data_IF_461163975890
#
_entry.id   IF_461163975890
#
_cell.length_a   1.000
_cell.length_b   1.000
_cell.length_c   1.000
_cell.angle_alpha   90.00
_cell.angle_beta   90.00
_cell.angle_gamma   90.00
#
_symmetry.space_group_name_H-M   'P 1'
#
loop_
_entity.id
_entity.type
_entity.pdbx_description
1 polymer ?
#
# COMPACT_ATOMS: atom_id res chain seq x y z
N UNK A 1 4.92 1.54 -13.38
CA UNK A 1 3.54 0.35 -13.33
C UNK A 1 3.02 0.42 -12.21
N UNK A 2 3.52 0.60 -10.72
CA UNK A 2 2.49 0.42 -9.85
C UNK A 2 1.97 1.33 -9.65
N UNK A 3 2.13 2.48 -10.06
CA UNK A 3 0.95 3.76 -9.92
C UNK A 3 -0.15 3.58 -11.11
N UNK A 4 -0.14 2.92 -11.98
CA UNK A 4 -0.72 2.51 -13.55
C UNK A 4 -1.89 1.65 -12.80
N UNK A 5 -1.37 0.57 -12.07
CA UNK A 5 -2.22 -0.16 -11.46
C UNK A 5 -2.95 -0.42 -10.11
N UNK A 6 -2.25 0.76 -9.51
CA UNK A 6 -2.19 0.99 -7.66
C UNK A 6 -3.99 1.87 -8.28
N UNK A 7 -3.42 2.81 -9.21
CA UNK A 7 -4.29 4.22 -9.06
C UNK A 7 -5.83 3.22 -9.43
N UNK A 8 -6.79 3.19 -10.69
CA UNK A 8 -7.75 2.05 -10.73
C UNK A 8 -8.19 1.36 -9.69
N UNK A 9 -7.41 0.43 -9.18
CA UNK A 9 -7.86 -0.37 -8.47
C UNK A 9 -8.11 -0.24 -6.44
N UNK A 10 -7.27 1.54 -6.38
CA UNK A 10 -7.38 2.07 -5.11
C UNK A 10 -8.67 3.09 -5.40
N UNK A 11 -9.26 3.63 -6.42
CA UNK A 11 -10.01 4.29 -6.76
C UNK A 11 -11.55 3.69 -6.68
N UNK A 12 -11.21 2.30 -7.10
CA UNK A 12 -12.70 1.42 -7.20
C UNK A 12 -13.20 1.00 -6.07
N UNK A 13 -11.81 0.44 -5.39
CA UNK A 13 -12.08 -0.15 -4.03
C UNK A 13 -11.50 0.21 -2.68
N UNK A 14 -9.79 0.30 -3.17
CA UNK A 14 -9.12 0.55 -2.26
C UNK A 14 -9.09 1.47 -1.19
N UNK A 15 -9.86 2.80 -1.75
CA UNK A 15 -10.09 4.01 -1.08
C UNK A 15 -11.64 4.14 0.06
N UNK A 16 -12.22 2.89 -0.24
CA UNK A 16 -13.25 2.40 0.14
C UNK A 16 -13.03 1.86 1.73
N UNK A 17 -12.42 0.79 1.42
CA UNK A 17 -11.66 0.09 2.95
C UNK A 17 -10.50 0.81 3.39
N UNK A 18 -10.14 2.32 2.70
CA UNK A 18 -9.49 2.75 3.55
C UNK A 18 -9.85 3.51 4.62
N UNK A 19 -10.82 4.55 3.95
CA UNK A 19 -11.39 5.84 4.34
C UNK A 19 -12.68 5.63 4.43
N UNK A 20 -13.78 4.97 4.21
CA UNK A 20 -14.95 4.50 4.01
C UNK A 20 -15.42 4.10 5.51
N UNK A 21 -16.55 4.56 5.82
CA UNK A 21 -16.93 4.42 7.23
C UNK A 21 -17.15 2.46 7.17
N UNK A 22 -17.07 2.01 8.72
CA UNK A 22 -16.42 0.89 8.39
C UNK A 22 -16.25 0.59 10.33
N UNK A 23 -15.95 -0.68 10.69
CA UNK A 23 -15.47 -0.85 12.11
C UNK A 23 -13.28 -0.85 11.78
N UNK A 24 -13.46 -1.21 13.26
CA UNK A 24 -11.91 -0.88 13.45
C UNK A 24 -10.81 -1.97 12.64
N UNK A 25 -11.03 -2.65 11.88
CA UNK A 25 -10.23 -3.31 10.89
C UNK A 25 -10.64 -3.19 9.63
N UNK A 26 -11.42 -2.40 8.91
CA UNK A 26 -11.92 -2.11 7.62
C UNK A 26 -12.90 -1.23 7.19
N UNK A 27 -12.66 -0.57 6.53
CA UNK A 27 -14.13 0.90 6.14
C UNK A 27 -15.24 0.04 5.07
N UNK A 28 -15.75 0.85 4.28
CA UNK A 28 -16.84 0.57 3.36
C UNK A 28 -15.81 -0.50 2.34
N UNK A 29 -16.22 -1.73 1.61
CA UNK A 29 -16.19 -2.09 0.47
C UNK A 29 -17.15 -1.28 -0.48
N UNK A 30 -16.49 -1.00 -1.63
CA UNK A 30 -17.71 -0.06 -2.60
C UNK A 30 -17.68 1.06 -2.57
N UNK A 31 -17.81 1.27 -4.11
CA UNK A 31 -18.17 2.86 -4.20
C UNK A 31 -17.05 3.64 -4.90
N UNK A 32 -17.02 4.00 -5.71
CA UNK A 32 -15.52 4.76 -6.45
C UNK A 32 -15.22 5.54 -5.79
N UNK A 33 -14.14 6.19 -5.63
CA UNK A 33 -13.55 7.29 -4.71
C UNK A 33 -13.94 8.68 -5.78
N UNK A 34 -15.12 9.21 -4.74
CA UNK A 34 -15.81 10.60 -5.37
C UNK A 34 -15.95 11.08 -3.83
N UNK A 35 -15.99 12.64 -4.41
CA UNK A 35 -16.56 13.67 -3.21
C UNK A 35 -18.32 13.31 -2.65
N UNK A 36 -19.12 12.65 -3.67
CA UNK A 36 -20.28 12.68 -4.19
C UNK A 36 -20.49 11.16 -2.78
N UNK A 37 -19.60 9.84 -2.90
CA UNK A 37 -19.47 9.00 -1.92
C UNK A 37 -18.96 9.47 -0.57
N UNK A 38 -18.21 9.62 -0.39
CA UNK A 38 -17.37 9.98 0.97
C UNK A 38 -17.39 11.28 1.08
N UNK A 39 -17.87 12.27 0.87
CA UNK A 39 -17.46 13.69 1.30
C UNK A 39 -16.96 13.89 2.11
N UNK A 40 -16.80 15.05 2.54
CA UNK A 40 -16.07 15.82 3.53
C UNK A 40 -15.10 15.70 4.41
N UNK A 41 -15.91 14.91 5.26
CA UNK A 41 -15.54 14.87 6.95
C UNK A 41 -14.13 13.69 7.39
N UNK A 42 -13.84 13.01 6.24
CA UNK A 42 -12.22 12.54 6.26
C UNK A 42 -10.87 13.54 6.41
N UNK A 43 -11.46 14.73 5.63
CA UNK A 43 -10.47 15.26 4.55
C UNK A 43 -9.62 16.30 5.73
N UNK A 44 -8.66 16.44 6.11
CA UNK A 44 -7.95 17.76 6.56
C UNK A 44 -8.41 18.69 6.21
N UNK A 45 -8.18 19.94 7.09
CA UNK A 45 -9.38 21.27 6.89
C UNK A 45 -8.18 21.95 5.84
N UNK A 46 -9.55 22.40 5.08
CA UNK A 46 -8.82 22.92 3.74
C UNK A 46 -8.05 22.67 2.69
N UNK A 47 -8.20 20.84 2.67
CA UNK A 47 -7.79 20.14 1.46
C UNK A 47 -9.22 19.79 1.04
N UNK A 48 -8.92 20.01 -0.42
CA UNK A 48 -9.94 19.35 -1.49
C UNK A 48 -9.88 18.10 -1.86
N UNK A 49 -10.78 17.51 -1.90
CA UNK A 49 -10.80 15.94 -1.98
C UNK A 49 -9.90 15.18 -3.35
N UNK A 50 -10.06 16.10 -4.21
CA UNK A 50 -9.42 15.50 -5.62
C UNK A 50 -7.87 15.23 -5.49
N UNK A 51 -7.08 16.85 -4.46
CA UNK A 51 -6.00 16.22 -3.97
C UNK A 51 -5.76 15.36 -3.11
N UNK A 52 -6.61 15.24 -1.76
CA UNK A 52 -6.48 14.12 -0.73
C UNK A 52 -6.41 12.67 -1.78
N UNK A 53 -7.30 12.50 -2.49
CA UNK A 53 -7.51 11.31 -3.20
C UNK A 53 -6.16 10.76 -4.22
N UNK A 54 -5.80 12.00 -4.78
CA UNK A 54 -4.48 11.86 -5.47
C UNK A 54 -3.03 11.38 -4.49
N UNK A 55 -2.73 12.05 -3.44
CA UNK A 55 -2.03 12.34 -2.68
C UNK A 55 -1.46 10.53 -2.10
N UNK A 56 -3.04 10.13 -1.40
CA UNK A 56 -3.28 8.91 -0.79
C UNK A 56 -3.22 7.84 -1.85
N UNK A 57 -3.42 7.92 -3.26
CA UNK A 57 -3.07 7.05 -4.28
C UNK A 57 -1.38 6.94 -4.61
N UNK A 58 -0.56 7.82 -4.40
CA UNK A 58 0.61 8.17 -4.67
C UNK A 58 1.27 7.41 -3.21
N UNK A 59 0.25 7.26 -2.60
CA UNK A 59 0.92 6.48 -1.61
C UNK A 59 0.71 4.77 -1.37
N UNK A 60 -0.13 4.84 -2.03
CA UNK A 60 -0.62 3.10 -1.86
C UNK A 60 0.54 2.78 -3.21
N UNK A 61 0.73 3.70 -3.99
CA UNK A 61 1.82 3.07 -5.23
C UNK A 61 3.06 3.35 -4.39
N UNK A 62 3.30 3.66 -3.70
CA UNK A 62 4.67 3.80 -2.76
C UNK A 62 4.87 2.09 -2.23
N UNK A 63 3.81 2.29 -1.37
CA UNK A 63 3.77 0.73 -0.54
C UNK A 63 4.36 -0.53 -1.53
N UNK A 64 3.58 -0.36 -2.30
CA UNK A 64 3.95 -1.77 -3.85
C UNK A 64 5.22 -1.45 -4.47
N UNK A 65 5.44 -0.49 -4.96
CA UNK A 65 7.05 0.22 -4.97
C UNK A 65 7.79 -0.45 -4.56
N UNK A 66 7.80 0.01 -3.24
CA UNK A 66 8.73 -0.29 -2.05
C UNK A 66 9.37 -1.84 -2.38
N UNK A 67 8.09 -2.83 -2.21
CA UNK A 67 8.09 -4.08 -2.76
C UNK A 67 9.13 -4.66 -4.22
N UNK A 68 9.01 -3.40 -4.92
CA UNK A 68 9.35 -3.76 -6.35
C UNK A 68 11.19 -3.88 -6.24
N UNK A 69 11.97 -3.17 -5.51
CA UNK A 69 13.10 -3.62 -5.17
C UNK A 69 13.12 -4.18 -4.67
N UNK A 70 12.67 -5.20 -3.81
CA UNK A 70 13.37 -6.37 -3.06
C UNK A 70 13.13 -7.36 -4.47
N UNK A 71 12.02 -7.24 -5.17
CA UNK A 71 11.80 -8.79 -6.35
C UNK A 71 12.78 -8.49 -7.59
N UNK A 72 13.13 -7.04 -7.64
CA UNK A 72 14.03 -6.98 -9.09
C UNK A 72 15.31 -8.27 -9.53
N UNK A 73 15.13 -8.57 -10.53
CA UNK A 73 16.10 -9.40 -11.24
C UNK A 73 15.75 -10.67 -10.66
N UNK A 74 14.66 -11.15 -9.69
CA UNK A 74 14.83 -12.44 -9.33
C UNK A 74 12.92 -13.07 -9.91
N UNK A 75 11.89 -11.90 -10.28
CA UNK A 75 10.52 -11.84 -10.39
C UNK A 75 10.31 -11.79 -11.88
N UNK A 76 9.14 -12.86 -12.09
CA UNK A 76 8.62 -12.65 -13.45
C UNK A 76 7.64 -11.58 -13.25
N UNK A 77 7.61 -10.53 -14.93
CA UNK A 77 6.71 -9.30 -14.77
C UNK A 77 5.30 -9.61 -14.36
N UNK A 78 4.95 -10.77 -14.40
CA UNK A 78 3.12 -11.45 -14.51
C UNK A 78 3.31 -10.73 -13.06
N UNK A 79 4.18 -12.02 -12.22
CA UNK A 79 4.18 -12.27 -10.63
C UNK A 79 4.17 -10.40 -10.05
N UNK A 80 4.66 -9.63 -10.67
CA UNK A 80 5.11 -8.12 -10.12
C UNK A 80 3.48 -7.61 -10.62
N UNK A 81 2.99 -7.60 -11.68
CA UNK A 81 1.75 -7.13 -11.57
C UNK A 81 0.69 -7.74 -10.61
N UNK A 82 1.05 -9.12 -10.78
CA UNK A 82 -0.19 -9.54 -9.88
C UNK A 82 -0.03 -8.92 -7.92
N UNK A 83 1.21 -9.16 -7.35
CA UNK A 83 1.90 -8.60 -6.27
C UNK A 83 1.21 -7.14 -6.21
N UNK A 84 1.37 -6.07 -7.36
CA UNK A 84 1.24 -4.87 -7.02
C UNK A 84 -0.52 -4.71 -7.30
N UNK A 85 -1.22 -5.59 -7.49
CA UNK A 85 -2.65 -5.51 -7.53
C UNK A 85 -3.03 -5.92 -6.49
N UNK A 86 -2.44 -6.99 -5.69
CA UNK A 86 -3.28 -7.37 -4.47
C UNK A 86 -2.63 -6.26 -2.80
N UNK A 87 -1.57 -5.50 -3.39
CA UNK A 87 -1.16 -4.70 -2.29
C UNK A 87 -1.82 -3.37 -2.41
N UNK A 88 -2.38 -3.16 -3.35
CA UNK A 88 -3.02 -2.01 -3.45
C UNK A 88 -4.89 -1.99 -3.09
N UNK A 89 -5.23 -3.80 -3.44
CA UNK A 89 -6.38 -3.83 -3.61
C UNK A 89 -6.57 -4.00 -1.86
N UNK A 90 -5.65 -4.96 -1.31
CA UNK A 90 -6.63 -5.42 -0.24
C UNK A 90 -5.15 -4.98 0.83
N UNK A 91 -3.60 -4.77 0.87
CA UNK A 91 -2.79 -5.01 1.93
C UNK A 91 -2.66 -3.62 2.30
N UNK A 92 -2.41 -2.53 1.17
CA UNK A 92 -2.46 -1.15 1.79
C UNK A 92 -3.53 -0.88 2.25
N UNK A 93 -4.60 -0.86 1.31
CA UNK A 93 -6.34 0.13 2.11
C UNK A 93 -6.28 -0.81 3.74
N UNK A 94 -6.53 -2.07 4.11
CA UNK A 94 -6.60 -2.70 5.10
C UNK A 94 -5.55 -2.07 6.39
N UNK A 95 -4.35 -2.20 5.78
CA UNK A 95 -3.50 -1.58 7.30
C UNK A 95 -3.02 -0.47 7.31
N UNK A 96 -3.59 0.74 5.91
CA UNK A 96 -3.72 2.04 5.77
C UNK A 96 -5.51 2.13 7.11
N UNK A 97 -6.29 1.69 6.86
CA UNK A 97 -7.81 2.05 7.57
C UNK A 97 -6.97 1.70 9.07
N UNK A 98 -6.31 1.05 9.77
CA UNK A 98 -5.85 0.60 10.99
C UNK A 98 -5.09 2.25 11.64
N UNK A 99 -3.96 2.84 11.04
CA UNK A 99 -3.39 4.14 11.15
C UNK A 99 -4.33 5.29 10.87
N UNK A 100 -4.98 5.52 9.74
CA UNK A 100 -5.20 6.55 8.91
C UNK A 100 -6.91 6.81 8.56
N UNK A 101 -7.31 5.34 8.64
CA UNK A 101 -8.46 5.61 8.27
C UNK A 101 -9.63 5.50 9.36
N UNK A 102 -9.07 5.57 10.94
CA UNK A 102 -10.14 6.00 12.12
C UNK A 102 -10.11 4.52 12.40
N UNK A 103 -9.36 3.45 12.13
CA UNK A 103 -9.05 1.62 12.63
C UNK A 103 -8.65 1.44 14.19
N UNK A 104 -8.61 0.62 14.79
CA UNK A 104 -8.02 0.54 15.82
C UNK A 104 -7.05 0.86 16.32
N UNK A 105 -5.88 0.75 15.26
CA UNK A 105 -4.62 1.55 16.05
C UNK A 105 -4.58 2.54 16.03
N UNK A 106 -5.65 3.65 15.50
CA UNK A 106 -5.63 5.16 15.39
C UNK A 106 -6.76 5.52 16.88
N UNK A 107 -7.50 4.59 16.96
CA UNK A 107 -8.34 4.67 18.71
C UNK A 107 -7.49 4.42 19.51
N UNK A 108 -6.07 3.65 19.41
CA UNK A 108 -5.65 3.49 20.52
C UNK A 108 -4.45 4.56 20.90
N UNK A 109 -4.72 5.54 19.66
CA UNK A 109 -3.82 7.27 19.99
C UNK A 109 -2.49 7.29 19.04
N UNK A 110 -2.16 5.71 18.42
CA UNK A 110 -0.92 6.05 17.84
C UNK A 110 -0.95 7.33 16.51
N UNK A 111 -0.28 7.79 16.33
CA UNK A 111 0.04 8.85 15.07
C UNK A 111 1.18 8.80 14.41
N UNK A 112 0.84 8.61 12.78
CA UNK A 112 1.88 8.28 11.79
C UNK A 112 1.90 9.69 11.35
N UNK A 113 2.50 10.14 11.34
CA UNK A 113 2.55 11.53 10.34
C UNK A 113 2.48 11.71 9.25
N UNK A 114 3.78 11.04 8.12
CA UNK A 114 3.93 10.78 7.07
C UNK A 114 4.50 9.00 6.44
N UNK A 115 3.58 8.63 6.65
CA UNK A 115 3.61 7.18 6.48
C UNK A 115 4.75 6.08 6.76
N UNK A 116 5.23 6.60 7.66
CA UNK A 116 6.85 5.56 8.32
C UNK A 116 5.91 4.68 8.40
N UNK A 117 4.72 3.78 9.12
CA UNK A 117 4.24 2.78 9.47
C UNK A 117 2.95 2.58 8.04
N UNK A 118 2.38 3.61 7.93
CA UNK A 118 1.22 3.05 7.23
C UNK A 118 1.69 2.65 5.45
N UNK A 119 3.03 3.34 5.23
CA UNK A 119 2.88 2.57 3.73
C UNK A 119 4.39 2.02 3.60
N UNK A 120 5.74 2.80 4.19
CA UNK A 120 6.84 2.48 4.04
C UNK A 120 7.08 0.91 5.14
N UNK A 121 6.54 0.51 5.63
CA UNK A 121 6.48 -0.17 6.93
C UNK A 121 5.90 -1.69 6.29
N UNK A 122 4.97 -1.23 5.63
CA UNK A 122 3.61 -2.44 4.97
C UNK A 122 4.45 -2.97 3.64
N UNK A 123 5.56 -1.73 2.88
CA UNK A 123 5.92 -2.48 1.91
C UNK A 123 7.37 -2.86 2.20
N UNK A 124 7.39 -2.69 3.11
CA UNK A 124 9.35 -3.22 3.74
C UNK A 124 8.90 -4.29 4.13
N UNK A 125 7.86 -5.14 4.99
CA UNK A 125 7.21 -6.10 5.63
C UNK A 125 7.10 -6.72 4.14
N UNK A 126 6.16 -6.07 3.31
CA UNK A 126 6.08 -7.52 1.77
C UNK A 126 7.44 -7.58 1.29
N UNK A 127 8.09 -6.84 1.40
CA UNK A 127 9.27 -6.91 0.44
C UNK A 127 10.37 -7.79 1.64
N UNK A 128 10.36 -7.67 2.98
CA UNK A 128 10.83 -8.90 3.17
C UNK A 128 10.57 -10.03 2.99
N UNK A 129 9.42 -10.61 3.53
CA UNK A 129 8.62 -11.58 3.07
C UNK A 129 8.61 -12.45 1.50
N UNK A 130 8.64 -11.48 0.82
CA UNK A 130 9.33 -11.60 -0.34
C UNK A 130 10.51 -11.97 -1.44
N UNK A 131 11.30 -11.15 -0.31
CA UNK A 131 13.21 -11.82 -0.52
C UNK A 131 13.34 -13.20 -0.34
N UNK A 132 12.34 -13.60 1.36
CA UNK A 132 12.94 -14.42 1.82
C UNK A 132 11.97 -15.82 0.82
N UNK A 133 11.39 -15.51 0.30
CA UNK A 133 10.05 -16.54 -0.03
C UNK A 133 11.42 -16.73 -1.79
N UNK A 134 11.83 -15.79 -2.48
CA UNK A 134 12.23 -16.07 -3.53
C UNK A 134 14.03 -16.50 -3.53
N UNK A 135 14.56 -16.31 -2.37
CA UNK A 135 15.38 -16.30 -2.25
C UNK A 135 16.70 -15.07 -2.93
N UNK A 136 17.90 -15.70 -2.91
CA UNK A 136 18.89 -15.01 -3.44
C UNK A 136 19.08 -14.60 -4.85
N UNK A 137 19.51 -13.20 -5.48
CA UNK A 137 19.56 -13.15 -6.81
C UNK A 137 20.53 -14.05 -7.69
N UNK A 138 20.68 -14.73 -8.72
CA UNK A 138 21.10 -15.73 -9.68
C UNK A 138 22.96 -14.83 -9.55
N UNK A 139 23.66 -15.41 -9.20
CA UNK A 139 25.29 -15.00 -9.04
C UNK A 139 25.80 -14.48 -7.63
N UNK A 140 24.70 -13.97 -6.59
CA UNK A 140 25.09 -12.94 -5.94
C UNK A 140 26.21 -13.54 -4.89
N UNK A 141 25.70 -14.65 -4.38
CA UNK A 141 26.69 -15.42 -3.67
C UNK A 141 27.52 -16.08 -4.65
N UNK A 142 29.13 -16.52 -4.46
CA UNK A 142 30.11 -17.30 -5.16
C UNK A 142 29.80 -18.71 -4.62
N UNK A 143 30.34 -20.22 -4.58
CA UNK A 143 30.65 -20.97 -5.00
C UNK A 143 31.40 -21.39 -3.29
N UNK A 144 32.01 -20.73 -2.68
CA UNK A 144 32.17 -20.05 -1.37
C UNK A 144 31.55 -19.57 -0.09
N UNK A 145 30.41 -19.08 -0.59
CA UNK A 145 29.46 -18.54 -0.08
C UNK A 145 29.24 -17.08 0.40
N UNK A 146 30.57 -16.66 -0.32
CA UNK A 146 31.08 -15.19 -0.47
C UNK A 146 30.28 -14.62 -1.42
N UNK A 147 29.93 -13.20 -0.76
CA UNK A 147 29.58 -11.88 -2.13
C UNK A 147 30.09 -11.94 -2.89
N UNK A 148 29.46 -11.86 -4.23
CA UNK A 148 30.08 -11.37 -5.26
C UNK A 148 30.00 -9.80 -5.26
N UNK A 149 31.18 -8.81 -5.10
CA UNK A 149 31.01 -7.31 -5.84
C UNK A 149 30.19 -7.60 -7.66
#
# INVERSE_FOLDING_TARGET
MDFCIGTPTFWIVGFGIMFGAGNGFFGRIGGIASEANYGSSMLPNGVPFWAFLIFQTVFCATSATIVSGAMAERTKFSSYCIYSFLISLIVYPISGHWIWGGGFISQMGFHDFAGSCAVHMVGGVAAFIGAIILGPRIGKYGKNGKVNA
#
